data_IF_827238323487
#
_entry.id   IF_827238323487
#
_cell.length_a   1.000
_cell.length_b   1.000
_cell.length_c   1.000
_cell.angle_alpha   90.00
_cell.angle_beta   90.00
_cell.angle_gamma   90.00
#
_symmetry.space_group_name_H-M   'P 1'
#
loop_
_entity.id
_entity.type
_entity.pdbx_description
1 polymer ?
#
# COMPACT_ATOMS: atom_id res chain seq x y z
N UNK A 1 14.98 9.71 15.27
CA UNK A 1 14.08 9.10 14.14
C UNK A 1 12.67 8.15 14.61
N UNK A 2 11.85 8.60 13.33
CA UNK A 2 10.29 8.29 13.84
C UNK A 2 10.05 7.06 13.02
N UNK A 3 9.49 6.55 13.89
CA UNK A 3 9.08 5.04 13.06
C UNK A 3 7.36 4.92 12.66
N UNK A 4 6.75 4.07 12.00
CA UNK A 4 5.26 3.76 11.60
C UNK A 4 5.43 2.32 12.21
N UNK A 5 4.56 1.68 11.94
CA UNK A 5 3.73 0.05 11.46
C UNK A 5 3.06 -0.09 10.62
N UNK A 6 3.28 -0.82 10.60
CA UNK A 6 2.19 -2.01 9.35
C UNK A 6 1.29 -2.15 10.16
N UNK A 7 -0.06 -2.01 9.81
CA UNK A 7 -1.50 -2.13 10.35
C UNK A 7 -1.75 -3.70 10.34
N UNK A 8 -1.33 -4.66 9.64
CA UNK A 8 -1.32 -5.97 9.32
C UNK A 8 -0.64 -6.84 10.51
N UNK A 9 0.34 -6.23 10.98
CA UNK A 9 1.11 -6.49 12.18
C UNK A 9 0.00 -6.43 13.40
N UNK A 10 -0.78 -5.95 13.52
CA UNK A 10 -2.07 -6.08 14.41
C UNK A 10 -3.54 -6.09 14.02
N UNK A 11 -3.18 -6.79 13.09
CA UNK A 11 -4.69 -7.19 12.40
C UNK A 11 -5.95 -7.41 13.23
N UNK A 12 -5.66 -8.48 14.36
CA UNK A 12 -6.61 -9.19 15.00
C UNK A 12 -7.49 -7.83 15.99
N UNK A 13 -6.30 -6.89 16.02
CA UNK A 13 -7.30 -5.41 16.66
C UNK A 13 -7.68 -4.52 15.63
N UNK A 14 -7.34 -4.42 14.80
CA UNK A 14 -7.81 -3.64 13.88
C UNK A 14 -8.81 -4.40 12.97
N UNK A 15 -8.98 -5.60 12.94
CA UNK A 15 -10.72 -6.46 12.30
C UNK A 15 -11.44 -6.31 13.10
N UNK A 16 -11.37 -5.91 14.65
CA UNK A 16 -12.81 -5.82 15.12
C UNK A 16 -12.76 -4.29 16.19
N UNK A 17 -11.90 -3.34 16.00
CA UNK A 17 -11.99 -2.19 16.31
C UNK A 17 -10.83 -1.69 16.00
N UNK A 18 -10.99 -0.88 14.73
CA UNK A 18 -9.72 0.10 14.19
C UNK A 18 -9.38 1.34 15.06
N UNK A 19 -10.58 2.16 15.49
CA UNK A 19 -9.93 3.20 16.43
C UNK A 19 -9.43 2.79 18.30
N UNK A 20 -9.86 1.58 18.66
CA UNK A 20 -9.17 0.73 19.57
C UNK A 20 -7.14 0.73 19.39
N UNK A 21 -7.18 0.13 18.05
CA UNK A 21 -5.98 -0.73 17.20
C UNK A 21 -5.40 0.82 17.02
N UNK A 22 -5.74 1.84 16.60
CA UNK A 22 -4.81 3.46 16.45
C UNK A 22 -4.39 4.22 17.65
N UNK A 23 -5.44 3.73 18.73
CA UNK A 23 -5.20 4.62 19.98
C UNK A 23 -3.67 3.41 20.91
N UNK A 24 -3.64 2.30 20.93
CA UNK A 24 -2.85 1.44 21.30
C UNK A 24 -1.46 1.71 20.66
N UNK A 25 -1.16 1.44 19.37
CA UNK A 25 -0.34 1.60 18.66
C UNK A 25 0.32 3.29 18.62
N UNK A 26 -0.75 4.43 19.08
CA UNK A 26 -0.02 5.99 19.34
C UNK A 26 0.71 5.17 20.81
N UNK A 27 -0.20 4.64 21.95
CA UNK A 27 0.46 4.81 23.12
C UNK A 27 1.77 3.61 23.51
N UNK A 28 1.75 3.10 21.95
CA UNK A 28 3.20 2.31 22.19
C UNK A 28 4.49 3.08 21.34
N UNK A 29 4.26 4.82 21.03
CA UNK A 29 4.96 5.70 20.73
C UNK A 29 4.77 5.53 19.08
N UNK A 30 4.65 5.20 18.41
CA UNK A 30 4.26 5.24 16.76
C UNK A 30 3.82 6.74 16.27
N UNK A 31 4.19 6.84 15.29
CA UNK A 31 4.03 8.18 15.05
C UNK A 31 3.20 7.75 13.76
N UNK A 32 3.51 7.14 12.90
CA UNK A 32 3.31 6.75 11.74
C UNK A 32 2.69 5.44 11.16
N UNK A 33 1.64 5.10 10.77
CA UNK A 33 0.84 4.02 10.51
C UNK A 33 0.71 3.69 9.08
N UNK A 34 0.93 2.37 8.58
CA UNK A 34 0.76 2.25 7.16
C UNK A 34 -0.69 1.49 7.39
N UNK A 35 -1.56 1.31 6.43
CA UNK A 35 -3.07 0.68 6.28
C UNK A 35 -3.14 -0.15 5.47
N UNK A 36 -3.48 -1.52 6.25
CA UNK A 36 -3.99 -3.00 5.35
C UNK A 36 -5.42 -2.59 5.25
N UNK A 37 -6.26 -2.12 4.67
CA UNK A 37 -7.24 -1.64 4.60
C UNK A 37 -8.12 -0.89 5.67
N UNK A 38 -9.21 -0.13 5.64
CA UNK A 38 -9.86 0.86 6.78
C UNK A 38 -11.36 0.20 7.08
N UNK A 39 -11.37 -1.09 6.98
CA UNK A 39 -12.38 -2.22 7.42
C UNK A 39 -13.83 -0.88 7.10
N UNK A 40 -14.46 -0.86 6.56
CA UNK A 40 -15.74 0.34 6.03
C UNK A 40 -15.59 1.37 6.80
N UNK A 41 -14.59 1.97 7.13
CA UNK A 41 -14.59 3.24 7.86
C UNK A 41 -14.16 4.08 6.65
N UNK A 42 -15.44 5.36 6.84
CA UNK A 42 -15.21 6.22 5.80
C UNK A 42 -13.59 7.23 5.57
N UNK A 43 -13.63 8.24 4.63
CA UNK A 43 -11.88 8.60 4.90
C UNK A 43 -11.94 9.89 5.96
N UNK A 44 -13.54 10.56 6.07
CA UNK A 44 -13.42 11.44 7.37
C UNK A 44 -13.22 10.78 8.85
N UNK A 45 -14.37 9.74 9.35
CA UNK A 45 -13.88 8.80 10.03
C UNK A 45 -12.10 8.46 10.24
N UNK A 46 -11.73 7.91 9.78
CA UNK A 46 -10.30 7.40 9.37
C UNK A 46 -9.40 8.71 9.58
N UNK A 47 -9.73 9.97 9.47
CA UNK A 47 -8.81 11.47 9.68
C UNK A 47 -9.14 11.57 11.32
N UNK A 48 -10.49 11.77 11.65
CA UNK A 48 -10.84 11.85 12.94
C UNK A 48 -9.84 11.44 13.73
N UNK A 49 -9.92 9.58 13.42
CA UNK A 49 -9.34 8.71 14.71
C UNK A 49 -7.44 8.99 14.52
N UNK A 50 -7.14 9.35 13.22
CA UNK A 50 -5.79 9.75 12.90
C UNK A 50 -5.60 11.17 14.02
N UNK A 51 -6.06 12.26 14.05
CA UNK A 51 -6.14 13.18 14.50
C UNK A 51 -6.33 13.34 16.13
N UNK A 52 -7.44 12.75 16.49
CA UNK A 52 -7.59 12.13 17.83
C UNK A 52 -6.27 11.70 18.73
N UNK A 53 -5.14 10.94 17.99
CA UNK A 53 -4.70 10.05 18.34
C UNK A 53 -2.99 10.64 17.99
N UNK A 54 -3.00 11.87 17.24
CA UNK A 54 -1.76 12.56 16.77
C UNK A 54 -1.18 11.82 15.78
N UNK A 55 -1.74 10.93 15.03
CA UNK A 55 -0.88 9.55 13.95
C UNK A 55 -1.16 10.71 12.52
N UNK A 56 -0.02 10.24 12.13
CA UNK A 56 0.03 10.35 10.41
C UNK A 56 0.46 9.28 9.42
N UNK A 57 -0.09 9.08 8.11
CA UNK A 57 -0.30 8.25 7.61
C UNK A 57 1.34 8.27 6.94
N UNK A 58 2.00 6.78 6.87
CA UNK A 58 3.04 6.87 5.82
C UNK A 58 2.84 6.11 4.20
N UNK A 59 1.72 4.88 4.60
CA UNK A 59 1.43 4.96 3.00
C UNK A 59 -0.39 3.89 3.40
N UNK A 60 -1.08 3.28 2.56
CA UNK A 60 -1.75 2.09 2.07
C UNK A 60 -1.21 1.05 1.12
N UNK A 61 -1.37 -0.20 2.07
CA UNK A 61 -1.63 -1.32 1.00
C UNK A 61 -3.10 -1.33 0.27
N UNK A 62 -2.88 -0.96 -0.84
CA UNK A 62 -4.44 -0.80 -1.75
C UNK A 62 -4.28 -1.30 -2.95
N UNK A 63 -5.62 -2.38 -2.81
CA UNK A 63 -5.72 -3.30 -4.64
C UNK A 63 -5.41 -2.72 -5.49
N UNK A 64 -4.31 -3.41 -6.84
CA UNK A 64 -4.28 -2.12 -7.79
C UNK A 64 -5.94 -2.05 -8.62
N UNK A 65 -7.13 -2.78 -8.01
CA UNK A 65 -8.32 -3.12 -8.88
C UNK A 65 -8.82 -1.81 -8.17
N UNK A 66 -8.73 -1.23 -6.82
CA UNK A 66 -9.36 0.22 -6.00
C UNK A 66 -8.80 1.03 -7.50
N UNK A 67 -7.56 1.28 -7.25
CA UNK A 67 -6.81 2.20 -8.62
C UNK A 67 -7.54 2.06 -9.89
N UNK A 68 -7.38 1.21 -10.29
CA UNK A 68 -8.10 1.37 -11.77
C UNK A 68 -9.52 1.08 -12.13
N UNK A 69 -10.37 1.02 -11.02
CA UNK A 69 -11.69 0.90 -11.26
C UNK A 69 -12.29 2.02 -10.34
N UNK A 70 -11.83 2.53 -9.56
CA UNK A 70 -12.40 3.11 -8.51
C UNK A 70 -11.43 4.92 -8.75
N UNK A 71 -10.88 5.02 -9.37
CA UNK A 71 -9.07 5.64 -9.20
C UNK A 71 -9.42 7.37 -8.83
N UNK A 72 -10.61 8.16 -9.23
CA UNK A 72 -11.19 9.37 -8.44
C UNK A 72 -11.80 9.17 -6.99
N UNK A 73 -12.45 8.20 -6.65
CA UNK A 73 -12.62 8.01 -5.49
C UNK A 73 -11.76 7.95 -4.52
N UNK A 74 -10.35 6.71 -4.63
CA UNK A 74 -9.20 6.43 -4.11
C UNK A 74 -8.68 7.04 -3.94
N UNK A 75 -8.38 8.24 -4.95
CA UNK A 75 -7.28 9.65 -4.50
C UNK A 75 -8.66 10.36 -3.72
N UNK A 76 -9.49 10.74 -3.99
CA UNK A 76 -10.21 11.63 -2.59
C UNK A 76 -10.07 11.09 -1.27
N UNK A 77 -10.44 9.65 -1.42
CA UNK A 77 -10.01 9.20 -0.22
C UNK A 77 -8.47 9.42 0.77
N UNK A 78 -7.49 8.83 -0.01
CA UNK A 78 -6.15 9.02 -0.08
C UNK A 78 -5.71 10.83 1.33
N UNK A 79 -6.40 11.68 -0.14
CA UNK A 79 -6.07 13.03 0.39
C UNK A 79 -6.60 13.50 1.64
N UNK A 80 -8.03 13.05 1.95
CA UNK A 80 -8.78 12.90 3.51
C UNK A 80 -7.92 12.93 4.29
N UNK A 81 -7.67 11.40 4.24
CA UNK A 81 -6.43 10.74 5.25
C UNK A 81 -4.98 11.57 5.43
N UNK A 82 -4.75 12.44 3.80
CA UNK A 82 -3.60 12.45 4.29
C UNK A 82 -2.32 11.72 3.89
N UNK A 83 -2.42 10.89 3.35
CA UNK A 83 -1.87 9.70 2.36
C UNK A 83 -1.41 9.83 1.12
N UNK A 84 -0.21 9.94 1.35
CA UNK A 84 0.80 10.16 -0.58
C UNK A 84 1.27 9.28 -1.15
N UNK A 85 1.20 8.06 -0.15
CA UNK A 85 1.35 7.00 -0.85
C UNK A 85 0.86 5.29 -0.79
N UNK A 86 0.78 4.76 -2.11
CA UNK A 86 -0.13 3.44 -2.41
C UNK A 86 0.65 2.87 -2.71
N UNK A 87 0.55 1.52 -2.05
CA UNK A 87 0.92 0.31 -2.23
C UNK A 87 0.56 -0.62 -2.45
N UNK A 88 0.57 -1.29 -3.73
CA UNK A 88 -0.34 -2.29 -4.03
C UNK A 88 0.59 -3.38 -3.04
N UNK A 89 -0.52 -4.48 -2.31
CA UNK A 89 0.35 -5.30 -1.47
C UNK A 89 0.80 -6.56 -2.27
N UNK A 90 1.10 -6.58 -3.21
CA UNK A 90 1.23 -7.64 -3.89
C UNK A 90 -0.01 -8.30 -4.95
N UNK A 91 0.08 -8.84 -6.02
CA UNK A 91 -1.00 -9.52 -6.73
C UNK A 91 -0.30 -11.33 -7.73
N UNK A 92 -1.39 -11.69 -8.46
CA UNK A 92 -0.77 -12.30 -8.94
C UNK A 92 -0.31 -12.32 -10.35
N UNK A 93 1.17 -12.42 -10.32
CA UNK A 93 1.55 -12.31 -11.00
C UNK A 93 2.93 -13.73 -11.84
N UNK A 94 2.00 -14.84 -11.62
CA UNK A 94 2.17 -15.86 -11.93
C UNK A 94 2.74 -16.53 -13.28
N UNK A 95 2.14 -15.91 -14.49
CA UNK A 95 2.44 -15.95 -15.62
C UNK A 95 2.58 -14.55 -16.53
N UNK A 96 3.49 -14.97 -17.41
CA UNK A 96 3.93 -13.49 -17.79
C UNK A 96 2.79 -12.65 -18.29
N UNK A 97 1.70 -13.23 -18.97
CA UNK A 97 0.53 -12.13 -18.95
C UNK A 97 -0.13 -11.62 -18.03
N UNK A 98 -0.01 -11.74 -16.90
CA UNK A 98 -0.46 -11.28 -15.87
C UNK A 98 0.39 -10.40 -15.35
N UNK A 99 2.03 -10.29 -15.11
CA UNK A 99 3.22 -9.72 -15.39
C UNK A 99 2.98 -8.72 -15.95
N UNK A 100 2.73 -8.67 -17.59
CA UNK A 100 2.28 -7.74 -18.24
C UNK A 100 1.35 -7.03 -18.50
N UNK A 101 0.38 -7.35 -18.08
CA UNK A 101 -1.11 -6.63 -17.63
C UNK A 101 -0.92 -5.56 -16.90
N UNK A 102 0.12 -6.07 -14.94
CA UNK A 102 0.15 -5.25 -14.34
C UNK A 102 0.76 -4.47 -14.86
N UNK A 103 1.56 -4.51 -15.33
CA UNK A 103 3.03 -3.63 -15.73
C UNK A 103 2.37 -2.22 -16.66
N UNK A 104 1.46 -2.70 -17.30
CA UNK A 104 0.71 -1.64 -18.42
C UNK A 104 -0.10 -1.04 -17.33
N UNK A 105 -0.98 -1.15 -16.29
CA UNK A 105 -1.79 -0.66 -15.18
C UNK A 105 -0.92 0.09 -14.37
N UNK A 106 0.23 -0.33 -13.96
CA UNK A 106 1.08 0.72 -13.45
C UNK A 106 1.73 1.74 -13.78
N UNK A 107 1.76 1.58 -15.09
CA UNK A 107 2.61 2.41 -16.03
C UNK A 107 1.76 3.78 -16.75
N UNK A 108 0.20 3.26 -16.45
CA UNK A 108 -0.86 3.75 -16.95
C UNK A 108 -1.14 5.07 -15.53
N UNK A 109 -0.69 4.27 -14.56
CA UNK A 109 -1.63 4.96 -13.32
C UNK A 109 -0.91 5.86 -12.53
N UNK A 110 0.04 4.98 -12.52
CA UNK A 110 1.25 5.89 -11.86
C UNK A 110 1.65 7.31 -12.09
N UNK A 111 1.55 7.91 -12.92
CA UNK A 111 1.71 9.49 -13.71
C UNK A 111 0.39 10.27 -13.44
N UNK A 112 -0.57 9.36 -13.42
CA UNK A 112 -1.86 9.85 -12.93
C UNK A 112 -2.02 10.07 -11.27
N UNK A 113 -1.61 9.51 -10.78
CA UNK A 113 -1.56 9.62 -9.15
C UNK A 113 -0.21 10.23 -8.90
N UNK A 114 0.80 10.83 -9.27
CA UNK A 114 1.64 11.71 -9.47
C UNK A 114 1.06 13.29 -9.36
N UNK A 115 0.20 13.04 -10.81
CA UNK A 115 -0.43 14.45 -10.77
C UNK A 115 -1.42 15.21 -9.44
N UNK A 116 -1.50 14.01 -9.03
CA UNK A 116 -2.73 14.30 -7.30
C UNK A 116 -1.70 14.25 -6.53
N UNK A 117 -0.66 14.25 -6.61
CA UNK A 117 0.55 14.00 -5.40
C UNK A 117 0.65 12.65 -4.56
N UNK A 118 0.36 11.92 -4.81
CA UNK A 118 0.30 10.46 -4.39
C UNK A 118 1.38 9.73 -5.51
N UNK A 119 2.04 8.90 -4.56
CA UNK A 119 3.41 8.12 -5.12
C UNK A 119 2.71 6.73 -5.32
N UNK A 120 3.44 6.04 -6.13
CA UNK A 120 2.65 4.57 -6.36
C UNK A 120 3.55 3.42 -6.01
N UNK A 121 3.41 2.48 -5.31
CA UNK A 121 3.84 1.59 -5.13
C UNK A 121 3.96 0.02 -5.31
N UNK A 122 4.73 -0.85 -5.17
CA UNK A 122 4.45 -2.21 -4.93
C UNK A 122 5.44 -2.63 -3.74
N UNK A 123 4.78 -3.60 -3.07
CA UNK A 123 5.17 -4.19 -1.61
C UNK A 123 5.32 -6.05 -2.11
N UNK A 124 6.97 -6.53 -2.10
CA UNK A 124 7.52 -7.59 -2.34
C UNK A 124 6.61 -8.61 -1.24
N UNK A 125 6.25 -10.03 -1.99
CA UNK A 125 6.29 -11.06 -1.50
C UNK A 125 7.53 -11.93 -1.45
N UNK A 126 7.60 -13.76 -1.13
CA UNK A 126 8.69 -14.04 -1.79
C UNK A 126 8.55 -15.03 -3.01
N UNK A 127 6.99 -14.51 -3.54
CA UNK A 127 7.54 -15.25 -5.19
C UNK A 127 7.65 -14.15 -6.35
N UNK A 128 8.16 -12.82 -5.78
CA UNK A 128 9.07 -11.81 -6.78
C UNK A 128 10.19 -11.82 -6.88
N UNK A 129 10.66 -13.01 -5.53
CA UNK A 129 12.01 -12.97 -5.90
C UNK A 129 12.13 -14.94 -6.09
N UNK A 130 11.38 -15.38 -7.15
CA UNK A 130 10.94 -16.25 -7.88
C UNK A 130 11.47 -16.54 -9.51
N UNK A 131 12.29 -17.28 -10.14
CA UNK A 131 12.37 -17.16 -11.25
C UNK A 131 10.72 -16.90 -12.20
N UNK A 132 10.74 -16.45 -12.89
CA UNK A 132 9.69 -16.75 -13.97
C UNK A 132 9.38 -17.59 -15.17
N UNK A 133 8.65 -17.92 -16.19
CA UNK A 133 8.84 -19.10 -16.84
C UNK A 133 10.10 -18.73 -18.12
N UNK A 134 10.30 -17.90 -18.24
CA UNK A 134 11.74 -17.24 -19.12
C UNK A 134 12.60 -17.32 -18.14
N UNK A 135 12.60 -17.54 -17.16
CA UNK A 135 14.06 -17.29 -16.14
C UNK A 135 14.69 -15.70 -15.82
N UNK A 136 13.53 -15.18 -15.82
CA UNK A 136 13.72 -13.86 -15.13
C UNK A 136 13.04 -13.72 -13.79
N UNK A 137 13.69 -13.16 -12.79
CA UNK A 137 12.97 -12.46 -11.85
C UNK A 137 11.78 -11.34 -11.69
N UNK A 138 10.45 -11.95 -11.03
CA UNK A 138 9.21 -10.98 -11.00
C UNK A 138 9.85 -9.52 -11.08
N UNK A 139 10.35 -9.61 -9.58
CA UNK A 139 10.89 -8.57 -8.82
C UNK A 139 11.98 -7.15 -9.76
N UNK A 140 12.76 -7.71 -10.95
CA UNK A 140 13.26 -7.35 -11.53
C UNK A 140 12.76 -6.80 -13.11
N UNK A 141 12.11 -7.48 -13.11
CA UNK A 141 11.13 -7.10 -14.53
C UNK A 141 10.20 -5.96 -13.89
N UNK A 142 9.49 -6.06 -12.65
CA UNK A 142 8.80 -4.78 -11.92
C UNK A 142 9.51 -3.41 -11.54
N UNK A 143 11.24 -3.66 -11.18
CA UNK A 143 12.28 -2.54 -11.39
C UNK A 143 12.16 -1.85 -12.64
N UNK A 144 12.73 -3.05 -13.55
CA UNK A 144 12.96 -2.35 -15.17
C UNK A 144 12.03 -1.78 -15.85
N UNK A 145 10.79 -2.67 -15.87
CA UNK A 145 9.68 -2.13 -16.57
C UNK A 145 8.58 -1.22 -16.44
N UNK A 146 9.04 -0.71 -14.95
CA UNK A 146 7.94 0.47 -14.29
C UNK A 146 8.58 0.92 -13.74
N UNK A 147 8.10 2.53 -13.17
CA UNK A 147 8.62 3.58 -12.48
C UNK A 147 8.12 3.33 -10.99
N UNK A 148 7.34 2.20 -10.76
CA UNK A 148 6.69 2.06 -9.06
C UNK A 148 8.19 2.24 -7.97
N UNK A 149 7.81 2.80 -6.75
CA UNK A 149 8.41 3.07 -5.66
C UNK A 149 8.50 1.49 -5.58
N UNK A 150 9.75 0.55 -4.66
CA UNK A 150 9.54 -0.38 -4.09
C UNK A 150 9.56 -0.44 -2.90
N UNK A 151 8.79 -0.74 -2.25
CA UNK A 151 8.72 -1.30 -0.80
C UNK A 151 9.36 -2.94 -0.01
N UNK A 152 10.40 -2.67 -0.15
CA UNK A 152 11.26 -3.99 -0.15
C UNK A 152 10.49 -4.80 1.61
N UNK A 153 9.40 -5.54 1.69
CA UNK A 153 9.43 -6.44 2.88
C UNK A 153 10.97 -7.43 3.09
N UNK A 154 11.51 -6.91 4.05
CA UNK A 154 12.63 -8.27 4.26
C UNK A 154 12.52 -9.52 4.55
N UNK A 155 11.38 -9.87 5.28
CA UNK A 155 11.21 -10.84 5.80
C UNK A 155 10.96 -11.72 4.83
N UNK A 156 9.97 -11.45 3.82
CA UNK A 156 9.71 -12.08 2.30
C UNK A 156 10.82 -12.68 1.20
N UNK A 157 11.93 -11.30 1.44
CA UNK A 157 13.11 -11.21 0.32
C UNK A 157 14.11 -12.19 0.75
N UNK A 158 14.16 -12.62 2.37
CA UNK A 158 15.21 -13.54 2.75
C UNK A 158 14.83 -15.04 2.16
#
# INVERSE_FOLDING_TARGET
MEYGIQMYSVRDLTKDNLDEALKQVAQLGYKYVEFAGFFGHSAQEVKDMLDKYGLKVSGTHTGWQEVAEHFEETVAYHKIIGNHNIIVPGCDLSDQKKLDDFVEMANKFQPMLEKEGISFGYHNHAHEFKPNVDGSMIHDQLVYRTNLNIEIDTYWAY
#
